data_IF_604033490930
#
_entry.id   IF_604033490930
#
_cell.length_a   1.000
_cell.length_b   1.000
_cell.length_c   1.000
_cell.angle_alpha   90.00
_cell.angle_beta   90.00
_cell.angle_gamma   90.00
#
_symmetry.space_group_name_H-M   'P 1'
#
loop_
_entity.id
_entity.type
_entity.pdbx_description
1 polymer ?
#
# COMPACT_ATOMS: atom_id res chain seq x y z
N UNK A 1 3.37 -13.14 17.49
CA UNK A 1 2.30 -12.36 16.95
C UNK A 1 2.91 -11.73 16.96
N UNK A 2 3.88 -10.43 17.36
CA UNK A 2 3.96 -9.05 16.96
C UNK A 2 5.14 -8.76 15.67
N UNK A 3 5.81 -10.30 15.81
CA UNK A 3 6.24 -10.28 14.90
C UNK A 3 6.16 -10.86 12.88
N UNK A 4 4.67 -11.33 13.61
CA UNK A 4 3.54 -11.63 12.23
C UNK A 4 2.86 -10.69 12.18
N UNK A 5 2.51 -9.60 13.36
CA UNK A 5 2.02 -8.15 12.70
C UNK A 5 2.59 -7.47 11.99
N UNK A 6 3.52 -7.16 11.98
CA UNK A 6 4.71 -6.66 11.51
C UNK A 6 5.11 -7.50 10.25
N UNK A 7 5.52 -8.22 9.88
CA UNK A 7 5.25 -8.92 8.73
C UNK A 7 4.21 -8.21 7.68
N UNK A 8 2.93 -8.57 8.19
CA UNK A 8 1.58 -7.98 7.63
C UNK A 8 1.63 -7.16 7.48
N UNK A 9 2.29 -5.37 8.24
CA UNK A 9 2.24 -4.48 8.01
C UNK A 9 2.95 -4.49 7.05
N UNK A 10 4.29 -4.52 7.31
CA UNK A 10 5.10 -4.69 6.24
C UNK A 10 4.40 -4.80 4.50
N UNK A 11 3.40 -5.75 4.56
CA UNK A 11 3.14 -6.09 3.39
C UNK A 11 2.03 -5.12 2.96
N UNK A 12 0.93 -4.80 3.76
CA UNK A 12 0.11 -3.76 3.71
C UNK A 12 0.49 -2.26 3.27
N UNK A 13 1.80 -2.32 4.10
CA UNK A 13 1.95 -0.61 3.39
C UNK A 13 2.74 -0.75 2.25
N UNK A 14 3.74 -1.80 2.01
CA UNK A 14 4.10 -1.89 0.52
C UNK A 14 2.05 -1.48 -0.72
N UNK A 15 1.43 -2.22 -0.32
CA UNK A 15 0.46 -2.40 -1.48
C UNK A 15 -0.03 -1.02 -1.02
N UNK A 16 -0.05 -0.07 0.07
CA UNK A 16 -0.42 1.36 -0.20
C UNK A 16 0.35 2.03 -1.15
N UNK A 17 1.62 1.77 -0.96
CA UNK A 17 2.61 2.50 -1.63
C UNK A 17 2.46 2.56 -3.69
N UNK A 18 2.20 1.22 -3.75
CA UNK A 18 2.05 0.48 -4.97
C UNK A 18 0.87 1.41 -5.42
N UNK A 19 -0.55 1.06 -4.70
CA UNK A 19 -1.70 1.27 -5.70
C UNK A 19 -1.86 3.12 -5.40
N UNK A 20 -0.62 3.91 -4.86
CA UNK A 20 -0.72 5.46 -4.48
C UNK A 20 -0.11 6.38 -5.61
N UNK A 21 1.05 5.30 -5.85
CA UNK A 21 1.60 5.47 -7.17
C UNK A 21 1.17 5.33 -8.60
N UNK A 22 0.29 3.90 -8.39
CA UNK A 22 -0.55 3.63 -9.70
C UNK A 22 -1.42 4.74 -9.82
N UNK A 23 -2.04 4.79 -9.29
CA UNK A 23 -3.19 5.95 -9.10
C UNK A 23 -2.54 7.65 -9.74
N UNK A 24 -1.38 7.88 -9.13
CA UNK A 24 -1.01 9.23 -9.60
C UNK A 24 -0.20 8.86 -11.17
N UNK A 25 0.31 8.21 -11.53
CA UNK A 25 0.47 7.96 -12.80
C UNK A 25 -0.73 7.52 -13.80
N UNK A 26 -1.69 6.78 -13.25
CA UNK A 26 -2.47 6.60 -14.44
C UNK A 26 -3.83 8.19 -14.70
N UNK A 27 -3.28 8.67 -13.45
CA UNK A 27 -3.96 9.81 -13.90
C UNK A 27 -3.73 11.20 -14.62
N UNK A 28 -2.18 10.89 -14.77
CA UNK A 28 -1.20 12.11 -15.08
C UNK A 28 -1.55 11.37 -17.00
N UNK A 29 -1.33 10.23 -16.88
CA UNK A 29 -1.92 9.34 -18.78
C UNK A 29 -3.08 9.48 -19.04
N UNK A 30 -4.37 10.32 -17.81
CA UNK A 30 -5.62 10.11 -18.42
C UNK A 30 -6.56 9.45 -18.24
N UNK A 31 -5.96 7.63 -17.47
CA UNK A 31 -6.84 7.25 -17.35
C UNK A 31 -7.38 7.58 -15.81
N UNK A 32 -8.71 7.99 -15.85
CA UNK A 32 -9.12 8.58 -14.64
C UNK A 32 -10.02 7.27 -13.96
N UNK A 33 -10.55 6.71 -14.83
CA UNK A 33 -11.56 5.47 -14.03
C UNK A 33 -10.69 4.65 -13.03
N UNK A 34 -9.60 4.34 -13.82
CA UNK A 34 -8.43 3.24 -13.41
C UNK A 34 -7.49 4.22 -12.15
N UNK A 35 -7.18 4.94 -12.49
CA UNK A 35 -6.54 5.86 -11.29
C UNK A 35 -7.82 5.84 -10.04
N UNK A 36 -8.82 6.40 -10.46
CA UNK A 36 -9.68 6.21 -8.80
C UNK A 36 -9.71 4.90 -8.14
N UNK A 37 -9.74 3.95 -9.05
CA UNK A 37 -9.89 2.73 -8.43
C UNK A 37 -8.61 2.56 -7.54
N UNK A 38 -7.92 2.55 -8.42
CA UNK A 38 -6.24 2.76 -7.68
C UNK A 38 -6.32 3.18 -5.37
N UNK A 39 -6.84 4.81 -5.86
CA UNK A 39 -6.77 5.65 -5.13
C UNK A 39 -7.89 5.02 -4.00
N UNK A 40 -8.31 4.33 -3.87
CA UNK A 40 -9.24 3.65 -3.49
C UNK A 40 -8.97 2.64 -2.84
N UNK A 41 -8.19 1.78 -3.54
CA UNK A 41 -7.71 0.56 -2.87
C UNK A 41 -6.23 0.95 -2.10
N UNK A 42 -5.78 2.12 -2.56
CA UNK A 42 -4.70 2.34 -1.97
C UNK A 42 -5.22 2.74 0.25
N UNK A 43 -6.75 3.58 -0.05
CA UNK A 43 -6.73 3.76 0.89
C UNK A 43 -7.60 2.90 1.46
N UNK A 44 -7.99 1.79 1.45
CA UNK A 44 -8.45 0.63 2.32
C UNK A 44 -7.38 0.02 2.50
N UNK A 45 -6.45 -0.46 1.85
CA UNK A 45 -5.05 -1.41 2.21
C UNK A 45 -4.74 -0.20 3.43
N UNK A 46 -4.08 1.12 3.73
CA UNK A 46 -3.90 2.28 4.77
C UNK A 46 -4.77 2.11 6.12
N UNK A 47 -6.18 1.83 5.75
CA UNK A 47 -7.26 1.58 6.95
C UNK A 47 -6.73 0.09 7.57
N UNK A 48 -6.29 -1.17 6.56
CA UNK A 48 -6.10 -2.07 7.01
C UNK A 48 -4.22 -2.11 7.95
N UNK A 49 -3.76 -1.43 7.38
CA UNK A 49 -2.57 -0.99 7.84
C UNK A 49 -2.74 0.14 9.33
N UNK A 50 -3.42 0.73 9.32
CA UNK A 50 -3.50 1.29 10.52
C UNK A 50 -4.42 0.41 11.56
N UNK A 51 -5.09 -0.39 11.68
CA UNK A 51 -5.25 -1.47 12.15
C UNK A 51 -4.76 -2.55 12.76
N UNK A 52 -3.63 -2.57 12.10
CA UNK A 52 -2.19 -3.67 12.28
C UNK A 52 -1.70 -2.64 13.48
N UNK A 53 -1.30 -1.29 12.97
CA UNK A 53 -0.66 -0.49 13.86
C UNK A 53 -1.31 -0.58 15.54
N UNK A 54 -2.93 -0.23 15.46
CA UNK A 54 -3.57 -0.32 16.59
C UNK A 54 -3.05 -1.88 17.57
N UNK A 55 -3.32 -2.72 16.55
CA UNK A 55 -2.95 -3.79 17.48
C UNK A 55 -1.40 -3.98 17.91
N UNK A 56 -0.69 -3.69 17.00
CA UNK A 56 1.02 -3.70 17.61
C UNK A 56 1.05 -3.16 18.67
N UNK A 57 0.76 -1.70 19.15
CA UNK A 57 0.48 -0.91 20.08
C UNK A 57 -0.09 -1.53 21.67
N UNK A 58 -0.99 -2.14 21.09
CA UNK A 58 -2.30 -2.60 21.92
C UNK A 58 -1.14 -3.72 23.07
N UNK A 59 -0.69 -4.52 22.04
CA UNK A 59 0.46 -5.05 22.57
C UNK A 59 2.05 -5.35 23.11
N UNK A 60 2.10 -4.19 23.22
CA UNK A 60 2.84 -3.20 23.88
C UNK A 60 4.16 -3.60 22.74
N UNK A 61 4.28 -3.67 21.58
CA UNK A 61 5.08 -3.79 20.62
C UNK A 61 5.65 -2.39 19.84
N UNK A 62 6.53 -2.55 19.01
CA UNK A 62 6.68 -1.20 18.00
C UNK A 62 6.50 -1.61 16.45
N UNK A 63 5.49 -0.69 16.16
CA UNK A 63 5.53 -1.02 14.64
C UNK A 63 6.26 -0.66 14.08
N UNK A 64 6.54 -1.82 12.66
CA UNK A 64 7.76 -1.29 11.78
C UNK A 64 7.21 -0.75 10.25
N UNK A 65 7.82 0.83 10.60
CA UNK A 65 7.01 1.85 9.13
C UNK A 65 8.51 1.98 8.57
N UNK A 66 9.88 1.48 9.03
CA UNK A 66 10.90 1.56 8.23
C UNK A 66 11.08 0.75 6.57
N UNK A 67 10.96 -0.84 7.08
CA UNK A 67 11.07 -1.03 6.20
C UNK A 67 9.66 -1.12 4.80
N UNK A 68 9.75 -1.30 3.44
CA UNK A 68 8.85 -1.52 2.59
C UNK A 68 8.73 -2.05 1.87
N UNK A 69 7.87 -3.05 1.58
CA UNK A 69 8.35 -3.98 0.02
C UNK A 69 8.59 -3.03 -0.73
N UNK A 70 9.39 -3.39 -1.90
CA UNK A 70 9.69 -2.83 -3.21
C UNK A 70 8.70 -2.42 -3.44
N UNK A 71 9.28 -1.48 -4.46
CA UNK A 71 7.66 -1.04 -5.32
C UNK A 71 8.03 -1.43 -6.35
N UNK A 72 7.16 -1.91 -6.99
CA UNK A 72 6.92 -2.12 -8.40
C UNK A 72 6.31 -1.22 -9.39
N UNK A 73 7.25 -0.34 -10.15
CA UNK A 73 6.51 0.77 -10.74
C UNK A 73 6.43 0.31 -11.83
N UNK A 74 4.97 0.98 -12.67
CA UNK A 74 4.89 0.66 -14.17
C UNK A 74 5.33 1.66 -14.63
N UNK A 75 6.02 1.76 -16.34
CA UNK A 75 6.49 2.73 -16.92
C UNK A 75 5.28 3.32 -17.59
N UNK A 76 4.41 1.97 -18.05
CA UNK A 76 3.12 2.62 -18.95
C UNK A 76 1.75 1.94 -18.62
N UNK A 77 0.73 1.95 -18.62
CA UNK A 77 -0.76 1.66 -18.61
C UNK A 77 -0.18 0.27 -18.25
N UNK A 78 0.16 -0.84 -19.38
CA UNK A 78 0.18 -2.37 -19.44
C UNK A 78 1.08 -2.81 -18.26
N UNK A 79 2.19 -2.17 -17.69
CA UNK A 79 2.98 -2.39 -16.69
C UNK A 79 2.36 -2.17 -15.29
N UNK A 80 1.09 -0.86 -15.29
CA UNK A 80 1.00 -0.78 -14.24
C UNK A 80 -0.04 -1.62 -13.91
N UNK A 81 -0.91 -2.44 -14.77
CA UNK A 81 -1.85 -3.34 -15.01
C UNK A 81 -1.35 -4.91 -14.18
N UNK A 82 0.14 -4.70 -14.55
CA UNK A 82 0.72 -5.83 -15.01
C UNK A 82 1.35 -6.36 -13.64
N UNK A 83 1.74 -4.95 -12.91
CA UNK A 83 2.19 -5.17 -11.39
C UNK A 83 0.85 -5.37 -10.42
#
# INVERSE_FOLDING_TARGET
>A
VIERLNEALFLELGAVNQYWLHYRLLNDWGFTRLAKKEREESIEEMQHADKLIDRIIFLEGHPNLQQVAPLRIGQNVKEVLEC
#
